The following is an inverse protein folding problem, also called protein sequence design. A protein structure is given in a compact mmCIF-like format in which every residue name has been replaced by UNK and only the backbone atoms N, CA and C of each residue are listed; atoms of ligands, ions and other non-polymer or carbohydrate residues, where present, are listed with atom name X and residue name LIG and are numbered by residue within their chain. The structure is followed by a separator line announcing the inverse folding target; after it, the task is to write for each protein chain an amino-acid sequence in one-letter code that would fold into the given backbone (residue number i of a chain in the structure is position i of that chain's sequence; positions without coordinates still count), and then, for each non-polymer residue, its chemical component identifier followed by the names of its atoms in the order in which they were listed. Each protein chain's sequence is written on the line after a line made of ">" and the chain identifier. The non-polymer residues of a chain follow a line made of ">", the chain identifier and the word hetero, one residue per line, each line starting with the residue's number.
data_IF_771276640731
#
_entry.id   IF_771276640731
#
_cell.length_a   1.000
_cell.length_b   1.000
_cell.length_c   1.000
_cell.angle_alpha   90.00
_cell.angle_beta   90.00
_cell.angle_gamma   90.00
#
_symmetry.space_group_name_H-M   'P 1'
#
loop_
_entity.id
_entity.type
_entity.pdbx_description
1 polymer ?
#
# COMPACT_ATOMS: atom_id res chain seq x y z
N UNK A 1 53.80 -23.87 -38.34
CA UNK A 1 52.71 -24.80 -37.89
C UNK A 1 52.00 -23.88 -36.61
N UNK A 2 50.48 -23.06 -36.97
CA UNK A 2 50.05 -22.27 -36.19
C UNK A 2 48.89 -22.97 -35.01
N UNK A 3 49.20 -23.07 -33.54
CA UNK A 3 48.77 -23.25 -32.55
C UNK A 3 47.46 -22.21 -32.78
N UNK A 4 46.10 -22.60 -32.85
CA UNK A 4 45.06 -21.81 -32.74
C UNK A 4 44.75 -21.67 -31.21
N UNK A 5 44.78 -20.76 -30.51
CA UNK A 5 43.53 -20.55 -28.74
C UNK A 5 41.80 -20.61 -29.93
N UNK A 6 40.97 -21.68 -29.36
CA UNK A 6 39.75 -21.87 -29.20
C UNK A 6 38.98 -20.94 -28.30
N UNK A 7 38.20 -19.59 -28.43
CA UNK A 7 38.18 -18.46 -27.90
C UNK A 7 36.63 -19.47 -27.28
N UNK A 8 36.42 -19.64 -26.30
CA UNK A 8 34.96 -20.16 -25.69
C UNK A 8 33.96 -18.85 -25.62
N UNK A 9 33.44 -18.86 -26.70
CA UNK A 9 32.01 -18.00 -26.91
C UNK A 9 31.22 -18.05 -26.11
N UNK A 10 30.59 -17.09 -24.64
CA UNK A 10 29.43 -16.99 -24.12
C UNK A 10 28.22 -16.78 -24.63
N UNK A 11 27.21 -17.38 -24.76
CA UNK A 11 26.10 -17.58 -25.56
C UNK A 11 25.25 -16.75 -24.67
N UNK A 12 24.99 -15.93 -26.14
CA UNK A 12 24.19 -14.47 -26.32
C UNK A 12 23.09 -14.98 -26.27
N UNK A 13 22.03 -14.68 -24.89
CA UNK A 13 20.77 -15.30 -24.68
C UNK A 13 20.14 -14.13 -26.08
N UNK A 14 19.26 -14.66 -26.86
CA UNK A 14 18.76 -13.94 -27.74
C UNK A 14 17.24 -13.83 -27.19
N UNK A 15 17.15 -12.66 -27.33
CA UNK A 15 15.40 -12.26 -26.99
C UNK A 15 14.62 -11.91 -27.74
N UNK A 16 14.50 -13.63 -27.87
CA UNK A 16 12.80 -13.63 -29.14
C UNK A 16 11.55 -12.75 -28.59
N UNK A 17 11.55 -11.53 -29.30
CA UNK A 17 10.32 -10.87 -29.24
C UNK A 17 8.97 -12.09 -29.72
N UNK A 18 8.58 -12.07 -28.74
CA UNK A 18 7.15 -13.11 -28.75
C UNK A 18 6.09 -11.84 -28.57
N UNK A 19 5.58 -11.20 -29.90
CA UNK A 19 4.53 -10.37 -30.08
C UNK A 19 3.22 -10.65 -29.48
N UNK A 20 3.02 -11.23 -28.16
CA UNK A 20 1.85 -11.50 -28.29
C UNK A 20 0.97 -10.22 -28.59
N UNK A 21 0.09 -10.09 -28.96
CA UNK A 21 -1.04 -9.39 -29.08
C UNK A 21 -2.20 -9.73 -28.21
N UNK A 22 -2.35 -9.68 -26.74
CA UNK A 22 -3.62 -9.83 -26.46
C UNK A 22 -4.13 -9.12 -25.34
N UNK A 23 -5.34 -8.19 -26.09
CA UNK A 23 -6.41 -7.53 -25.36
C UNK A 23 -6.85 -8.24 -24.00
N UNK A 24 -5.94 -7.82 -22.92
CA UNK A 24 -7.09 -8.69 -21.56
C UNK A 24 -8.25 -7.09 -21.75
N UNK A 25 -9.45 -8.16 -22.07
CA UNK A 25 -10.68 -7.24 -21.64
C UNK A 25 -10.76 -7.80 -20.10
N UNK A 26 -10.65 -6.47 -19.49
CA UNK A 26 -11.50 -6.73 -18.30
C UNK A 26 -10.85 -5.70 -16.71
N UNK A 27 -11.03 -3.90 -17.07
CA UNK A 27 -10.94 -3.57 -16.49
C UNK A 27 -10.35 -2.22 -17.06
N UNK A 28 -10.88 -0.76 -16.93
CA UNK A 28 -9.70 0.10 -17.19
C UNK A 28 -8.09 0.32 -16.86
N UNK A 29 -7.64 -0.11 -18.12
CA UNK A 29 -6.24 0.09 -17.62
C UNK A 29 -5.55 1.04 -16.34
N UNK A 30 -4.93 0.85 -15.54
CA UNK A 30 -4.39 1.41 -14.69
C UNK A 30 -3.24 2.96 -15.87
N UNK A 31 -3.55 3.96 -15.59
CA UNK A 31 -2.83 4.69 -15.90
C UNK A 31 -1.18 4.57 -16.21
N UNK A 32 -0.78 4.27 -16.86
CA UNK A 32 1.01 4.40 -16.85
C UNK A 32 1.16 5.15 -15.97
N UNK A 33 1.58 4.51 -14.66
CA UNK A 33 2.80 5.48 -14.37
C UNK A 33 4.24 6.12 -15.06
N UNK A 34 3.84 7.91 -15.36
CA UNK A 34 5.30 8.07 -15.38
C UNK A 34 5.79 8.72 -14.42
N UNK A 35 7.53 8.55 -14.29
CA UNK A 35 8.78 8.16 -13.47
C UNK A 35 8.38 9.91 -13.23
N UNK A 36 8.72 9.93 -11.88
CA UNK A 36 8.52 11.26 -11.18
C UNK A 36 10.22 11.23 -10.91
N UNK A 37 11.07 12.50 -10.77
CA UNK A 37 11.96 12.91 -10.47
C UNK A 37 12.21 12.09 -8.74
N UNK A 38 13.39 11.69 -8.93
CA UNK A 38 13.41 10.79 -7.19
C UNK A 38 13.25 11.83 -6.37
N UNK A 39 13.22 12.96 -6.49
CA UNK A 39 13.12 13.81 -5.07
C UNK A 39 11.40 13.98 -5.06
N UNK A 40 11.02 14.07 -5.74
CA UNK A 40 9.22 14.35 -5.72
C UNK A 40 9.05 12.68 -5.61
N UNK A 41 9.07 11.72 -6.07
CA UNK A 41 8.77 10.68 -6.22
C UNK A 41 9.12 10.03 -4.06
N UNK A 42 10.34 10.49 -3.74
CA UNK A 42 10.24 10.32 -2.18
C UNK A 42 9.11 11.20 -1.84
N UNK A 43 9.02 12.52 -1.98
CA UNK A 43 7.68 13.57 -1.53
C UNK A 43 6.67 12.62 -1.43
N UNK A 44 6.39 12.21 -2.50
CA UNK A 44 5.06 11.36 -2.93
C UNK A 44 4.69 10.57 -1.83
N UNK A 45 5.98 9.31 -1.82
CA UNK A 45 5.51 8.11 -1.00
C UNK A 45 5.60 8.83 0.61
N UNK A 46 6.20 9.68 1.21
CA UNK A 46 6.01 10.01 2.61
C UNK A 46 4.67 11.38 2.52
N UNK A 47 4.12 11.29 1.95
CA UNK A 47 2.58 11.92 1.48
C UNK A 47 1.50 11.07 1.48
N UNK A 48 1.75 9.78 0.97
CA UNK A 48 0.91 8.30 0.66
C UNK A 48 0.76 8.17 1.78
N UNK A 49 2.12 7.78 2.74
CA UNK A 49 2.08 7.17 4.08
C UNK A 49 1.45 8.00 5.05
N UNK A 50 1.17 9.64 5.34
CA UNK A 50 0.88 10.51 6.12
C UNK A 50 -1.11 10.47 5.58
N UNK A 51 -1.31 10.48 4.45
CA UNK A 51 -2.42 10.43 4.42
C UNK A 51 -2.88 9.22 4.51
N UNK A 52 -2.47 7.94 4.53
CA UNK A 52 -2.80 6.87 5.10
C UNK A 52 -3.25 6.69 6.60
N UNK A 53 -2.16 7.13 6.65
CA UNK A 53 -2.32 6.97 8.45
C UNK A 53 -3.17 7.87 8.70
N UNK A 54 -3.16 9.19 8.12
CA UNK A 54 -4.45 10.23 8.47
C UNK A 54 -6.14 8.80 8.48
N UNK A 55 -6.11 8.50 7.08
CA UNK A 55 -7.35 7.53 7.24
C UNK A 55 -7.34 6.54 7.79
N UNK A 56 -6.24 6.06 8.13
CA UNK A 56 -6.84 4.56 8.59
C UNK A 56 -6.12 4.55 10.66
N UNK A 57 -6.05 5.57 11.02
CA UNK A 57 -5.89 6.37 12.51
C UNK A 57 -6.93 7.02 13.28
N UNK A 58 -7.63 8.15 11.83
CA UNK A 58 -8.20 8.96 12.51
C UNK A 58 -9.47 8.95 11.81
N UNK A 59 -9.71 9.10 10.49
CA UNK A 59 -10.97 9.00 9.50
C UNK A 59 -11.84 8.01 9.64
N UNK A 60 -11.25 6.98 8.91
CA UNK A 60 -12.10 5.59 8.90
C UNK A 60 -12.72 4.94 10.67
N UNK A 61 -11.90 5.53 11.60
CA UNK A 61 -12.44 5.11 12.97
C UNK A 61 -14.05 5.71 13.21
N UNK A 62 -13.49 7.03 13.03
CA UNK A 62 -14.34 8.59 12.99
C UNK A 62 -15.35 7.99 12.29
N UNK A 63 -15.48 7.68 10.90
CA UNK A 63 -17.12 7.56 10.19
C UNK A 63 -17.49 6.07 10.66
N UNK A 64 -16.40 4.87 11.38
CA UNK A 64 -17.34 3.52 11.82
C UNK A 64 -18.09 3.96 12.99
N UNK A 65 -17.41 4.97 13.55
CA UNK A 65 -17.85 5.02 14.90
C UNK A 65 -19.41 5.79 14.99
N UNK A 66 -19.34 6.99 14.01
CA UNK A 66 -20.58 7.62 13.09
C UNK A 66 -21.38 6.34 12.98
N UNK A 67 -21.44 5.97 11.90
CA UNK A 67 -22.42 5.09 11.57
C UNK A 67 -22.83 3.59 12.56
N UNK A 68 -21.91 3.28 13.32
CA UNK A 68 -22.30 2.84 14.78
C UNK A 68 -23.19 3.11 15.32
N UNK A 69 -23.66 4.74 15.48
CA UNK A 69 -24.09 5.48 16.57
C UNK A 69 -25.46 5.60 16.28
N UNK A 70 -25.34 5.30 14.55
CA UNK A 70 -26.69 5.67 14.24
C UNK A 70 -27.57 4.09 13.56
N UNK A 71 -26.68 3.18 14.00
CA UNK A 71 -27.55 1.82 13.80
C UNK A 71 -27.25 1.46 12.31
N UNK A 72 -26.71 1.88 11.36
CA UNK A 72 -26.25 1.81 9.97
C UNK A 72 -25.45 0.56 9.39
N UNK A 73 -24.54 0.17 10.57
CA UNK A 73 -23.52 -1.17 10.67
C UNK A 73 -23.38 -1.62 11.98
N UNK A 74 -23.34 -2.89 12.12
CA UNK A 74 -22.58 -3.46 13.13
C UNK A 74 -21.50 -3.24 13.65
N UNK A 75 -20.95 -3.60 14.65
CA UNK A 75 -19.69 -3.58 15.28
C UNK A 75 -19.11 -4.62 14.65
N UNK A 76 -18.03 -4.29 13.17
CA UNK A 76 -17.87 -5.06 12.61
C UNK A 76 -15.79 -4.89 12.96
N UNK A 77 -15.09 -6.07 12.79
CA UNK A 77 -13.72 -6.27 13.48
C UNK A 77 -12.83 -5.59 12.30
N UNK A 78 -13.19 -5.49 10.67
CA UNK A 78 -12.68 -4.93 9.88
C UNK A 78 -12.99 -3.66 9.38
N UNK A 79 -12.24 -2.34 9.45
CA UNK A 79 -12.84 -0.99 9.03
C UNK A 79 -12.51 -0.87 7.67
N UNK A 80 -13.24 -1.25 6.77
CA UNK A 80 -12.97 -0.96 5.32
C UNK A 80 -13.47 0.62 4.98
N UNK A 81 -12.65 1.51 4.43
CA UNK A 81 -12.95 3.06 4.30
C UNK A 81 -13.58 2.75 3.36
N UNK A 82 -14.12 2.21 2.01
CA UNK A 82 -14.62 2.01 0.75
C UNK A 82 -16.15 1.36 1.47
N UNK A 83 -16.14 0.83 2.30
CA UNK A 83 -17.74 0.15 2.23
C UNK A 83 -18.43 1.00 3.55
N UNK A 84 -17.57 2.03 4.10
CA UNK A 84 -18.35 3.27 5.28
C UNK A 84 -18.17 4.53 3.93
N UNK A 85 -17.54 4.71 3.41
CA UNK A 85 -18.07 5.72 2.38
C UNK A 85 -19.61 5.38 1.42
N UNK A 86 -19.58 4.08 0.92
CA UNK A 86 -20.76 3.79 0.23
C UNK A 86 -21.45 3.62 1.18
N UNK A 87 -21.91 3.67 2.15
CA UNK A 87 -22.93 3.51 3.63
C UNK A 87 -23.30 5.09 3.55
N UNK A 88 -21.94 5.71 3.76
CA UNK A 88 -22.35 7.23 4.59
C UNK A 88 -23.40 8.20 2.89
N UNK A 89 -22.99 7.48 1.27
CA UNK A 89 -23.49 8.07 0.77
C UNK A 89 -24.60 7.64 -0.07
N UNK A 90 -24.95 7.04 0.32
CA UNK A 90 -26.29 5.84 0.26
C UNK A 90 -26.99 6.65 1.49
N UNK A 91 -26.85 6.86 2.43
CA UNK A 91 -27.69 7.76 3.43
C UNK A 91 -27.67 8.55 3.35
N UNK A 92 -26.74 9.87 3.00
CA UNK A 92 -27.29 11.29 2.47
C UNK A 92 -27.94 11.44 1.33
N UNK A 93 -27.44 10.54 0.40
CA UNK A 93 -28.66 10.52 -0.90
C UNK A 93 -30.07 10.16 -0.21
N UNK A 94 -30.20 8.98 0.47
CA UNK A 94 -31.84 9.40 0.96
C UNK A 94 -32.36 9.98 2.04
N UNK A 95 -31.25 10.88 2.85
CA UNK A 95 -31.64 12.28 3.85
C UNK A 95 -30.19 13.15 3.88
N UNK A 96 -30.58 14.05 3.38
CA UNK A 96 -29.70 15.23 2.96
C UNK A 96 -29.01 15.30 4.75
N UNK A 97 -29.62 15.33 6.00
CA UNK A 97 -29.51 15.87 7.15
C UNK A 97 -29.00 14.68 8.12
N UNK A 98 -28.69 13.21 7.47
CA UNK A 98 -28.11 12.22 7.84
C UNK A 98 -26.63 12.61 8.37
N UNK A 99 -26.06 13.19 8.04
CA UNK A 99 -24.59 13.77 8.92
C UNK A 99 -25.30 15.34 9.54
N UNK A 100 -24.26 15.73 10.86
CA UNK A 100 -24.88 16.38 11.43
C UNK A 100 -24.31 17.96 10.89
N UNK A 101 -23.98 17.61 10.13
CA UNK A 101 -23.44 19.06 9.02
C UNK A 101 -22.96 18.60 7.57
N UNK A 102 -23.86 19.58 7.00
CA UNK A 102 -24.56 19.07 5.21
C UNK A 102 -22.88 18.50 4.65
N UNK A 103 -23.13 17.61 3.67
CA UNK A 103 -21.71 17.82 2.73
C UNK A 103 -22.50 17.33 1.37
N UNK A 104 -21.81 18.21 0.43
CA UNK A 104 -22.17 17.95 -1.05
C UNK A 104 -22.10 16.46 -1.53
N UNK A 105 -22.22 16.30 -2.44
CA UNK A 105 -22.39 15.16 -3.47
C UNK A 105 -20.61 14.78 -4.20
N UNK A 106 -20.42 16.51 -4.47
CA UNK A 106 -18.96 16.52 -5.14
C UNK A 106 -18.03 16.28 -3.54
N UNK A 107 -18.22 16.46 -2.55
CA UNK A 107 -16.82 16.56 -1.85
C UNK A 107 -17.13 14.82 -1.35
N UNK A 108 -17.97 14.28 -1.55
CA UNK A 108 -18.15 12.94 -1.24
C UNK A 108 -17.50 12.16 -2.21
N UNK A 109 -17.68 12.30 -3.87
CA UNK A 109 -16.60 12.11 -4.72
C UNK A 109 -15.06 12.59 -4.54
N UNK A 110 -15.27 13.54 -3.85
CA UNK A 110 -13.40 13.89 -3.74
C UNK A 110 -13.14 12.88 -2.32
N UNK A 111 -13.53 12.75 -1.40
CA UNK A 111 -12.97 11.83 -0.44
C UNK A 111 -13.08 10.48 -1.17
N UNK A 112 -13.97 10.40 -2.09
CA UNK A 112 -13.60 8.57 -2.69
C UNK A 112 -12.40 8.62 -3.29
N UNK A 113 -12.35 9.88 -4.26
CA UNK A 113 -10.52 10.02 -5.09
C UNK A 113 -9.63 9.86 -4.12
N UNK A 114 -9.67 10.50 -3.02
CA UNK A 114 -8.70 10.53 -1.95
C UNK A 114 -8.12 8.98 -1.43
N UNK A 115 -9.09 8.47 -1.19
CA UNK A 115 -9.10 7.00 -0.88
C UNK A 115 -8.74 6.05 -2.08
N UNK A 116 -9.16 6.40 -3.10
CA UNK A 116 -8.51 5.33 -4.55
C UNK A 116 -6.84 6.07 -4.49
N UNK A 117 -6.68 7.26 -4.55
CA UNK A 117 -5.05 7.98 -4.67
C UNK A 117 -4.53 7.13 -3.82
N UNK A 118 -4.93 6.96 -2.38
CA UNK A 118 -3.57 6.29 -1.35
C UNK A 118 -4.04 4.84 -1.44
N UNK A 119 -5.32 3.85 -2.02
CA UNK A 119 -5.07 2.39 -1.96
C UNK A 119 -4.60 2.43 -3.33
N UNK A 120 -4.12 2.93 -4.24
CA UNK A 120 -4.12 2.30 -5.53
C UNK A 120 -2.63 3.47 -5.76
N UNK A 121 -2.07 3.61 -4.85
CA UNK A 121 -0.50 4.39 -4.97
C UNK A 121 -0.40 4.78 -5.91
N UNK A 122 -1.64 6.40 -6.42
CA UNK A 122 -1.10 7.26 -7.24
C UNK A 122 -0.36 8.28 -6.73
N UNK A 123 0.88 8.06 -6.64
CA UNK A 123 1.64 8.85 -6.14
C UNK A 123 2.23 10.36 -6.53
N UNK A 124 2.01 10.51 -8.18
CA UNK A 124 0.91 11.89 -9.10
C UNK A 124 0.69 12.23 -8.52
N UNK A 125 -0.77 11.72 -7.89
CA UNK A 125 -2.01 12.52 -7.78
C UNK A 125 -1.64 12.75 -6.06
N UNK A 126 -1.14 12.11 -5.20
CA UNK A 126 -0.91 11.89 -4.04
C UNK A 126 0.09 13.58 -4.21
N UNK A 127 1.22 13.51 -5.00
CA UNK A 127 2.06 14.88 -4.85
C UNK A 127 1.45 16.25 -5.27
N UNK A 128 0.48 15.82 -5.80
CA UNK A 128 0.01 17.42 -6.98
C UNK A 128 -1.11 17.22 -5.67
N UNK A 129 -2.08 16.63 -5.51
CA UNK A 129 -3.55 16.96 -4.47
C UNK A 129 -3.32 16.72 -3.06
N UNK A 130 -2.39 16.56 -2.63
CA UNK A 130 -2.40 16.16 -0.66
C UNK A 130 -2.93 16.89 -0.18
N UNK A 131 -2.81 18.45 -0.67
CA UNK A 131 -3.69 19.63 0.06
C UNK A 131 -5.26 19.25 0.39
N UNK A 132 -5.78 18.93 -1.11
CA UNK A 132 -7.08 18.77 -1.26
C UNK A 132 -7.19 17.37 -0.24
N UNK A 133 -6.71 16.76 -0.21
CA UNK A 133 -6.90 14.96 0.22
C UNK A 133 -6.93 15.91 1.99
N UNK A 134 -5.76 15.66 2.33
CA UNK A 134 -5.92 16.31 3.64
C UNK A 134 -7.55 17.09 3.58
N UNK A 135 -7.64 18.27 2.98
CA UNK A 135 -8.76 18.80 3.17
C UNK A 135 -10.01 18.61 2.99
N UNK A 136 -10.04 17.11 2.17
CA UNK A 136 -11.49 16.64 2.27
C UNK A 136 -11.93 15.68 3.07
N UNK A 137 -10.41 14.91 3.72
CA UNK A 137 -10.55 14.10 4.89
C UNK A 137 -11.08 14.68 6.35
N UNK A 138 -10.33 16.11 6.62
CA UNK A 138 -10.67 16.70 7.63
C UNK A 138 -12.10 16.91 7.50
N UNK A 139 -12.59 17.59 6.53
CA UNK A 139 -14.13 17.94 6.10
C UNK A 139 -15.01 16.85 6.18
N UNK A 140 -14.93 15.82 6.21
CA UNK A 140 -15.40 14.39 5.96
C UNK A 140 -15.73 14.29 8.27
N UNK A 141 -14.59 14.14 8.80
CA UNK A 141 -14.51 14.51 10.27
C UNK A 141 -15.29 15.42 10.48
N UNK A 142 -15.30 16.66 10.34
CA UNK A 142 -16.26 17.81 10.62
C UNK A 142 -17.89 17.55 10.27
N UNK A 143 -17.95 17.23 9.58
CA UNK A 143 -19.45 16.25 8.64
C UNK A 143 -19.73 15.70 9.97
N UNK A 144 -19.45 14.75 10.23
CA UNK A 144 -19.95 13.47 11.20
C UNK A 144 -19.88 13.74 12.38
N UNK A 145 -19.33 14.87 12.53
CA UNK A 145 -19.45 15.85 14.29
C UNK A 145 -18.27 15.13 14.96
N UNK A 146 -17.12 14.72 14.44
CA UNK A 146 -15.88 14.44 15.09
C UNK A 146 -14.81 15.20 15.38
N UNK A 147 -14.66 15.78 15.44
CA UNK A 147 -13.84 17.18 15.87
C UNK A 147 -12.33 16.99 16.23
N UNK A 148 -12.29 16.29 17.15
CA UNK A 148 -10.94 15.82 17.47
C UNK A 148 -10.23 15.15 16.24
N UNK A 149 -11.02 13.53 15.44
CA UNK A 149 -10.19 13.51 14.24
C UNK A 149 -10.22 14.55 13.08
N UNK A 150 -11.16 15.87 13.15
CA UNK A 150 -11.12 16.58 12.21
C UNK A 150 -9.36 17.76 12.86
N UNK A 151 -9.16 17.53 14.15
CA UNK A 151 -7.90 18.44 14.46
C UNK A 151 -6.41 16.91 14.26
N UNK A 152 -6.48 16.17 14.27
CA UNK A 152 -5.69 15.57 13.72
C UNK A 152 -5.24 15.17 12.81
N UNK A 153 -6.16 15.56 11.58
CA UNK A 153 -5.87 15.52 10.21
C UNK A 153 -5.43 17.20 9.81
N UNK A 154 -5.62 17.68 10.57
CA UNK A 154 -5.21 19.04 10.30
C UNK A 154 -3.53 19.19 11.11
N UNK A 155 -3.68 18.55 11.71
CA UNK A 155 -2.14 18.50 12.72
C UNK A 155 -1.07 17.91 11.90
N UNK A 156 -1.41 16.80 10.99
CA UNK A 156 -0.65 16.03 10.05
C UNK A 156 -0.35 16.72 9.00
N UNK A 157 -1.32 17.42 8.74
CA UNK A 157 -1.40 17.97 7.31
C UNK A 157 -0.19 19.81 7.41
N UNK A 158 -0.66 20.01 8.33
CA UNK A 158 0.06 21.23 8.93
C UNK A 158 2.02 21.01 9.46
N UNK A 159 1.92 20.09 9.70
CA UNK A 159 3.35 19.27 9.77
C UNK A 159 3.98 18.84 8.49
N UNK A 160 3.26 17.95 7.24
CA UNK A 160 3.78 18.03 6.03
C UNK A 160 3.64 19.00 5.51
N UNK A 161 2.69 19.88 5.61
CA UNK A 161 3.44 21.36 4.82
C UNK A 161 4.67 21.88 5.18
N UNK A 162 4.77 22.06 6.38
CA UNK A 162 6.44 22.43 7.13
C UNK A 162 7.43 21.51 6.97
N UNK A 163 7.19 20.73 5.91
CA UNK A 163 8.41 18.84 5.68
C UNK A 163 8.90 18.45 6.81
N UNK A 164 7.79 18.46 8.33
CA UNK A 164 8.34 17.52 9.47
C UNK A 164 7.56 16.56 8.84
N UNK A 165 7.61 15.43 8.28
CA UNK A 165 7.61 14.19 7.83
C UNK A 165 7.52 12.83 9.30
N UNK A 166 8.83 13.18 9.89
CA UNK A 166 9.33 12.76 10.89
C UNK A 166 7.97 13.10 12.05
N UNK A 167 7.67 13.87 12.49
CA UNK A 167 6.98 14.15 13.01
C UNK A 167 5.40 13.89 12.84
N UNK A 168 4.75 13.92 11.93
CA UNK A 168 4.00 13.45 11.11
C UNK A 168 3.50 12.13 11.08
N UNK A 169 4.78 11.34 10.86
CA UNK A 169 4.66 9.76 10.45
C UNK A 169 5.03 9.22 12.23
N UNK A 170 5.24 9.74 13.49
CA UNK A 170 5.78 9.33 14.27
C UNK A 170 4.56 8.26 15.00
N UNK A 171 4.97 7.20 15.64
CA UNK A 171 4.36 6.38 16.30
C UNK A 171 5.30 5.82 17.54
N UNK A 172 4.49 4.84 18.32
CA UNK A 172 5.06 3.97 19.75
C UNK A 172 4.17 2.75 19.54
N UNK A 173 4.20 1.58 19.96
CA UNK A 173 3.75 0.97 20.40
C UNK A 173 3.82 -0.06 21.12
N UNK A 174 3.45 -1.29 22.17
CA UNK A 174 4.18 -2.39 22.35
C UNK A 174 3.41 -3.49 21.76
N UNK A 175 3.47 -4.83 21.88
CA UNK A 175 2.66 -6.09 21.13
C UNK A 175 1.57 -6.16 22.81
N UNK A 176 0.88 -6.46 21.99
CA UNK A 176 -0.37 -6.99 23.02
C UNK A 176 -0.79 -8.56 22.77
N UNK A 177 -0.99 -9.13 23.27
CA UNK A 177 -1.54 -10.59 23.60
C UNK A 177 -2.96 -10.86 23.00
N UNK A 178 -3.75 -9.46 23.43
CA UNK A 178 -4.78 -9.25 22.86
C UNK A 178 -5.56 -8.73 21.62
N UNK A 179 -5.68 -8.63 20.89
CA UNK A 179 -5.98 -7.76 19.79
C UNK A 179 -6.60 -6.26 20.10
N UNK A 180 -5.51 -5.17 19.57
CA UNK A 180 -5.30 -3.88 19.95
C UNK A 180 -5.41 -2.86 18.51
N UNK A 181 -6.76 -1.83 18.05
CA UNK A 181 -6.44 -1.10 16.97
C UNK A 181 -5.52 -0.47 16.69
N UNK A 182 -4.82 -0.29 17.80
CA UNK A 182 -3.15 0.75 17.47
C UNK A 182 -2.06 0.33 16.77
N UNK A 183 -1.72 -0.98 17.86
CA UNK A 183 -1.02 -1.86 17.56
C UNK A 183 -1.78 -2.27 16.05
N UNK A 184 -2.71 -2.85 15.37
CA UNK A 184 -2.80 -3.55 14.14
C UNK A 184 -2.81 -2.32 12.89
N UNK A 185 -3.29 -1.04 13.34
CA UNK A 185 -3.16 -0.01 12.56
C UNK A 185 -1.59 0.63 12.35
N UNK A 186 -0.36 0.76 13.32
CA UNK A 186 0.62 1.20 13.41
C UNK A 186 1.71 -0.14 12.65
N UNK A 187 1.22 -1.56 12.93
CA UNK A 187 1.78 -3.34 11.87
C UNK A 187 1.34 -2.86 10.76
N UNK A 188 -0.03 -2.32 10.40
CA UNK A 188 -0.72 -1.90 9.31
C UNK A 188 0.19 -0.87 8.38
N UNK A 189 0.56 0.43 9.15
CA UNK A 189 1.25 1.17 8.56
C UNK A 189 2.94 0.86 7.83
N UNK A 190 3.25 0.44 8.93
CA UNK A 190 4.94 -0.53 8.49
C UNK A 190 4.78 -1.00 7.01
N UNK A 191 3.89 -2.56 7.18
CA UNK A 191 3.80 -3.03 6.01
C UNK A 191 2.94 -1.96 4.57
N UNK A 192 3.03 -1.16 4.83
CA UNK A 192 2.04 -0.14 3.96
C UNK A 192 3.62 0.44 3.37
N UNK A 193 4.35 0.97 4.15
CA UNK A 193 5.65 1.55 3.94
C UNK A 193 6.72 0.53 3.25
N UNK A 194 6.64 -0.57 3.58
CA UNK A 194 7.30 -1.96 2.73
C UNK A 194 6.86 -2.15 1.70
N UNK A 195 5.66 -2.04 1.24
CA UNK A 195 4.98 -2.65 -0.13
C UNK A 195 5.61 -1.62 -0.79
N UNK A 196 5.54 -0.07 -0.62
CA UNK A 196 5.38 0.93 -1.42
C UNK A 196 7.28 1.32 -1.45
N UNK A 197 7.73 1.16 -0.85
CA UNK A 197 9.26 1.08 -0.75
C UNK A 197 9.75 0.12 -1.63
N UNK A 198 9.90 -0.96 -1.13
CA UNK A 198 10.48 -2.18 -1.71
C UNK A 198 9.66 -2.80 -2.55
N UNK A 199 8.03 -3.71 -2.17
CA UNK A 199 7.98 -4.04 -3.51
C UNK A 199 7.21 -3.79 -4.95
N UNK A 200 6.83 -2.34 -4.59
CA UNK A 200 6.21 -1.43 -6.06
C UNK A 200 7.83 -1.08 -6.65
N UNK A 201 8.74 -0.63 -6.10
CA UNK A 201 10.08 -0.45 -6.73
C UNK A 201 10.53 -2.12 -7.46
N UNK A 202 10.58 -2.70 -6.84
CA UNK A 202 11.50 -3.98 -7.36
C UNK A 202 10.13 -4.71 -8.16
N UNK A 203 9.31 -5.03 -8.18
CA UNK A 203 8.06 -5.15 -9.50
C UNK A 203 8.32 -4.47 -10.71
N UNK A 204 8.60 -2.95 -10.56
CA UNK A 204 9.02 -1.73 -11.79
C UNK A 204 10.18 -2.24 -12.31
N UNK A 205 11.61 -2.36 -11.33
CA UNK A 205 12.79 -3.06 -12.38
C UNK A 205 12.93 -4.14 -12.99
N UNK A 206 11.70 -4.70 -11.80
CA UNK A 206 11.68 -6.46 -13.11
C UNK A 206 11.22 -6.44 -14.45
N UNK A 207 10.02 -5.17 -14.25
CA UNK A 207 9.43 -4.96 -15.41
C UNK A 207 10.04 -4.24 -16.70
N UNK A 208 10.90 -3.16 -16.13
CA UNK A 208 11.62 -2.27 -16.90
C UNK A 208 12.93 -3.15 -17.44
N UNK A 209 12.93 -4.27 -17.30
CA UNK A 209 14.49 -4.94 -17.59
C UNK A 209 13.55 -6.13 -18.85
N UNK A 210 12.40 -6.69 -18.57
CA UNK A 210 11.76 -7.91 -18.58
C UNK A 210 10.29 -7.24 -20.01
N UNK A 211 10.25 -5.88 -20.28
CA UNK A 211 8.89 -5.62 -21.22
C UNK A 211 8.99 -4.22 -21.90
N UNK A 212 8.58 -4.08 -22.78
CA UNK A 212 8.39 -2.42 -23.65
C UNK A 212 6.63 -1.86 -23.43
N UNK A 213 7.08 -1.11 -22.19
CA UNK A 213 6.38 0.02 -22.03
C UNK A 213 6.21 0.33 -20.15
N UNK A 214 5.70 1.72 -20.33
CA UNK A 214 5.62 2.01 -18.44
C UNK A 214 4.13 1.02 -17.85
N UNK A 215 5.16 0.39 -16.77
CA UNK A 215 3.95 0.17 -15.69
C UNK A 215 3.55 0.74 -15.07
N UNK A 216 1.97 0.53 -14.61
CA UNK A 216 1.64 1.22 -13.51
C UNK A 216 2.29 1.39 -12.00
N UNK A 217 1.78 2.03 -11.24
CA UNK A 217 2.73 1.92 -9.61
C UNK A 217 1.54 1.18 -8.48
N UNK A 218 0.08 1.34 -9.17
CA UNK A 218 -0.21 0.31 -8.50
C UNK A 218 0.33 -1.26 -8.27
N UNK A 219 0.46 -1.50 -7.07
CA UNK A 219 1.05 -2.92 -6.33
C UNK A 219 -0.13 -3.69 -6.84
N UNK A 220 -1.24 -3.65 -6.58
CA UNK A 220 -2.23 -4.63 -7.29
C UNK A 220 -2.47 -4.96 -8.52
N UNK A 221 -2.11 -3.97 -9.21
CA UNK A 221 -2.14 -4.36 -11.00
C UNK A 221 -1.01 -4.73 -11.36
N UNK A 222 0.18 -4.73 -10.87
CA UNK A 222 1.50 -5.20 -10.86
C UNK A 222 1.23 -6.74 -10.61
N UNK A 223 0.94 -6.80 -9.65
CA UNK A 223 0.64 -8.30 -8.75
C UNK A 223 -0.28 -9.07 -9.87
N UNK A 224 -0.88 -8.56 -9.81
CA UNK A 224 -2.15 -9.40 -10.92
C UNK A 224 -1.64 -9.48 -12.54
N UNK A 225 -0.67 -8.36 -13.02
CA UNK A 225 -0.44 -9.33 -14.33
C UNK A 225 0.63 -10.21 -14.40
N UNK A 226 1.26 -9.72 -12.89
CA UNK A 226 2.16 -11.21 -12.83
C UNK A 226 2.01 -12.10 -12.49
N UNK A 227 0.66 -12.45 -11.82
CA UNK A 227 0.23 -13.81 -11.62
C UNK A 227 -1.08 -14.44 -12.93
N UNK A 228 -0.60 -13.76 -13.89
CA UNK A 228 -1.24 -13.69 -15.27
C UNK A 228 -0.22 -14.41 -15.84
N UNK A 229 0.78 -13.60 -15.76
CA UNK A 229 2.20 -13.99 -16.90
C UNK A 229 2.65 -15.44 -16.17
N UNK A 230 2.72 -15.57 -14.79
CA UNK A 230 3.13 -16.51 -14.24
C UNK A 230 2.38 -18.04 -14.18
N UNK A 231 0.76 -17.59 -14.88
CA UNK A 231 0.02 -18.76 -15.32
C UNK A 231 -0.06 -19.16 -16.80
N UNK A 232 1.08 -18.38 -17.43
CA UNK A 232 1.17 -18.34 -19.01
C UNK A 232 2.40 -19.31 -19.33
N UNK A 233 3.76 -18.85 -18.41
CA UNK A 233 4.61 -19.29 -17.78
C UNK A 233 5.22 -19.27 -16.84
N UNK A 234 5.55 -20.55 -16.40
CA UNK A 234 5.82 -21.68 -15.06
C UNK A 234 7.00 -20.81 -14.39
N UNK A 235 7.98 -20.13 -15.53
CA UNK A 235 9.50 -19.76 -15.12
C UNK A 235 9.63 -18.06 -15.50
N UNK A 236 8.54 -17.42 -15.48
CA UNK A 236 8.46 -15.74 -16.27
C UNK A 236 9.00 -15.34 -15.20
N UNK A 237 8.71 -15.35 -13.75
CA UNK A 237 9.97 -14.67 -13.02
C UNK A 237 11.07 -15.14 -12.50
N UNK A 238 11.44 -16.40 -12.56
CA UNK A 238 12.40 -17.16 -12.66
C UNK A 238 12.55 -18.73 -12.69
N UNK A 239 13.58 -19.20 -13.75
CA UNK A 239 13.72 -20.70 -13.62
C UNK A 239 13.42 -21.33 -12.89
N UNK A 240 12.21 -22.27 -12.50
CA UNK A 240 12.02 -23.34 -11.18
C UNK A 240 11.20 -22.51 -10.92
N UNK A 241 10.08 -22.23 -11.57
CA UNK A 241 9.02 -21.36 -10.33
C UNK A 241 8.20 -22.30 -10.16
N UNK A 242 7.25 -23.21 -11.25
CA UNK A 242 6.99 -24.37 -10.35
C UNK A 242 7.07 -25.18 -8.69
N UNK A 243 8.30 -25.56 -8.75
CA UNK A 243 9.16 -25.86 -7.98
C UNK A 243 9.20 -25.42 -6.22
N UNK A 244 9.13 -23.42 -6.66
CA UNK A 244 9.16 -22.58 -5.53
C UNK A 244 7.67 -22.39 -5.27
N UNK A 245 6.60 -22.56 -6.10
CA UNK A 245 5.24 -22.27 -6.10
C UNK A 245 5.15 -20.63 -6.24
N UNK A 246 6.04 -20.18 -6.99
CA UNK A 246 5.92 -18.76 -7.90
C UNK A 246 4.71 -18.15 -7.52
N UNK A 247 3.48 -18.85 -8.33
CA UNK A 247 2.24 -18.07 -8.23
C UNK A 247 1.00 -18.43 -7.24
N UNK A 248 1.36 -19.02 -6.09
CA UNK A 248 0.94 -18.48 -4.99
C UNK A 248 1.61 -17.98 -4.27
N UNK A 249 3.11 -17.62 -4.22
CA UNK A 249 3.54 -16.43 -3.49
C UNK A 249 3.50 -15.12 -4.00
N UNK A 250 2.95 -14.68 -5.20
CA UNK A 250 2.45 -14.09 -5.78
C UNK A 250 1.11 -13.57 -5.09
N UNK A 251 0.18 -14.76 -5.46
CA UNK A 251 -1.25 -14.56 -4.95
C UNK A 251 -1.21 -13.85 -3.19
N UNK A 252 -0.59 -14.49 -2.49
CA UNK A 252 -0.09 -13.76 -0.70
C UNK A 252 0.45 -12.77 -0.86
N UNK A 253 1.02 -12.33 -1.65
CA UNK A 253 1.72 -10.99 -1.79
C UNK A 253 0.31 -9.85 -2.27
N UNK A 254 -0.40 -10.46 -3.30
CA UNK A 254 -2.18 -9.76 -3.44
C UNK A 254 -2.61 -9.52 -2.33
N UNK A 255 -2.68 -10.64 -1.29
CA UNK A 255 -3.46 -10.82 -0.05
C UNK A 255 -3.11 -10.03 1.00
N UNK A 256 -1.67 -9.74 1.53
CA UNK A 256 -0.96 -8.81 1.91
C UNK A 256 -1.34 -7.48 1.75
N UNK A 257 -1.38 -6.84 0.49
CA UNK A 257 -1.91 -6.01 -0.20
C UNK A 257 -2.79 -5.62 -0.09
N UNK A 258 -4.00 -6.05 -0.30
CA UNK A 258 -5.15 -5.94 -0.49
C UNK A 258 -5.91 -5.49 1.24
N UNK A 259 -4.93 -7.22 2.33
CA UNK A 259 -5.62 -6.84 3.96
C UNK A 259 -5.25 -5.66 4.12
N UNK A 260 -4.04 -4.92 3.85
CA UNK A 260 -3.57 -3.41 4.36
C UNK A 260 -4.22 -2.33 3.70
N UNK A 261 -4.79 -2.50 2.72
CA UNK A 261 -5.23 -1.23 1.97
C UNK A 261 -6.68 -1.38 2.19
N UNK A 262 -7.11 -2.52 2.56
CA UNK A 262 -8.89 -2.44 2.82
C UNK A 262 -9.31 -3.31 3.91
N UNK A 263 -8.67 -2.47 4.90
CA UNK A 263 -9.42 -2.55 6.28
C UNK A 263 -9.07 -4.20 7.50
N UNK A 264 -8.07 -5.13 6.83
CA UNK A 264 -7.82 -5.64 7.10
C UNK A 264 -7.27 -6.12 8.57
N UNK A 265 -7.24 -5.23 9.42
CA UNK A 265 -6.67 -4.82 10.69
C UNK A 265 -6.23 -6.25 11.54
N UNK A 266 -7.76 -6.71 11.91
CA UNK A 266 -7.38 -8.38 12.55
C UNK A 266 -6.63 -9.32 11.96
N UNK A 267 -6.75 -9.48 10.93
CA UNK A 267 -5.66 -10.06 10.08
C UNK A 267 -4.34 -9.50 9.84
N UNK A 268 -4.18 -8.09 10.21
CA UNK A 268 -3.11 -8.05 10.11
C UNK A 268 -1.84 -8.20 11.23
N UNK A 269 -3.11 -7.63 12.92
CA UNK A 269 -2.83 -7.86 14.09
C UNK A 269 -2.02 -9.46 14.44
N UNK A 270 -2.20 -10.65 13.84
CA UNK A 270 -2.54 -12.05 13.73
C UNK A 270 -1.19 -12.02 12.47
N UNK A 271 -1.24 -11.43 11.35
CA UNK A 271 -0.75 -12.59 10.56
C UNK A 271 0.37 -11.29 9.56
N UNK A 272 1.05 -10.38 10.50
CA UNK A 272 2.18 -9.51 9.79
C UNK A 272 3.45 -10.10 9.96
N UNK A 273 3.45 -11.14 10.46
CA UNK A 273 4.63 -11.56 10.19
C UNK A 273 4.91 -12.23 8.29
N UNK A 274 3.60 -13.28 8.32
CA UNK A 274 3.70 -13.96 7.05
C UNK A 274 3.86 -13.03 6.11
N UNK A 275 3.35 -11.64 6.25
CA UNK A 275 3.04 -10.85 5.12
C UNK A 275 4.30 -10.32 4.70
N UNK A 276 5.14 -10.31 5.81
CA UNK A 276 6.97 -9.55 5.59
C UNK A 276 7.18 -10.64 5.05
N UNK A 277 7.12 -12.14 5.47
CA UNK A 277 7.51 -13.39 4.56
C UNK A 277 7.25 -13.58 3.48
N UNK A 278 6.35 -13.15 3.19
CA UNK A 278 6.19 -13.75 1.75
C UNK A 278 6.45 -12.30 0.79
N UNK A 279 6.28 -11.43 1.15
CA UNK A 279 7.18 -10.07 0.43
C UNK A 279 8.37 -10.40 0.45
N UNK A 280 9.25 -10.73 1.26
CA UNK A 280 10.82 -11.02 1.17
C UNK A 280 11.41 -12.02 -0.06
N UNK A 281 10.25 -13.21 0.55
CA UNK A 281 10.31 -14.19 -0.97
C UNK A 281 10.27 -14.26 -1.86
N UNK A 282 9.28 -13.32 -2.20
CA UNK A 282 8.68 -12.12 -3.59
C UNK A 282 10.14 -11.48 -4.30
N UNK A 283 10.31 -10.72 -3.02
CA UNK A 283 11.51 -10.27 -3.42
C UNK A 283 13.17 -10.32 -4.20
N UNK A 284 13.23 -11.83 -3.29
CA UNK A 284 14.47 -12.71 -3.67
C UNK A 284 14.11 -13.90 -4.80
N UNK A 285 12.96 -13.94 -5.22
CA UNK A 285 12.22 -14.96 -6.38
C UNK A 285 12.45 -13.45 -7.91
N UNK A 286 12.72 -12.34 -7.58
CA UNK A 286 13.07 -11.36 -8.80
C UNK A 286 14.49 -10.66 -8.16
N UNK A 287 14.91 -11.82 -8.09
CA UNK A 287 16.76 -11.17 -7.35
C UNK A 287 16.58 -9.78 -7.16
N UNK A 288 15.96 -9.01 -6.16
CA UNK A 288 16.07 -8.15 -5.64
C UNK A 288 16.35 -8.41 -3.78
N UNK A 289 17.73 -8.71 -4.10
CA UNK A 289 18.58 -8.79 -2.85
C UNK A 289 18.35 -8.12 -1.90
N UNK A 290 18.74 -6.98 -2.04
CA UNK A 290 19.14 -5.66 -1.01
C UNK A 290 17.79 -5.57 -0.56
N UNK A 291 16.38 -5.37 -1.36
CA UNK A 291 15.03 -5.35 -1.19
C UNK A 291 14.29 -5.82 0.05
N UNK A 292 15.18 -7.33 -0.15
CA UNK A 292 14.79 -8.61 0.29
C UNK A 292 15.16 -8.51 2.01
N UNK A 293 16.77 -8.17 2.37
CA UNK A 293 17.50 -8.20 3.30
C UNK A 293 16.97 -6.67 4.62
N UNK A 294 16.27 -5.58 3.44
CA UNK A 294 15.88 -5.12 3.89
C UNK A 294 14.75 -4.82 4.81
N UNK A 295 13.78 -5.80 4.43
CA UNK A 295 12.71 -6.25 4.72
C UNK A 295 12.54 -7.26 6.01
N UNK A 296 13.46 -8.30 5.36
CA UNK A 296 13.59 -9.49 6.39
C UNK A 296 14.28 -8.26 7.86
N UNK A 297 15.14 -7.46 7.73
CA UNK A 297 15.42 -6.68 8.96
C UNK A 297 14.55 -6.12 9.51
N UNK A 298 13.49 -4.82 9.04
CA UNK A 298 12.07 -4.73 9.45
C UNK A 298 11.35 -5.81 10.52
N UNK A 299 11.38 -7.10 9.43
CA UNK A 299 10.19 -8.08 10.24
C UNK A 299 11.14 -8.73 11.32
N UNK A 300 12.76 -8.77 11.80
CA UNK A 300 13.31 -9.66 12.43
C UNK A 300 13.46 -8.35 13.74
N UNK A 301 13.00 -7.18 13.19
CA UNK A 301 13.07 -5.87 14.55
C UNK A 301 11.78 -6.00 15.33
N UNK A 302 10.77 -6.61 14.81
CA UNK A 302 9.21 -6.56 15.04
C UNK A 302 9.17 -7.68 15.82
N UNK A 303 9.78 -8.69 15.53
CA UNK A 303 9.72 -10.01 16.06
C UNK A 303 10.55 -10.00 17.40
N UNK A 304 11.91 -9.27 17.40
CA UNK A 304 12.69 -9.64 18.72
C UNK A 304 11.79 -8.34 19.57
N UNK A 305 11.30 -7.32 18.83
CA UNK A 305 10.13 -6.51 20.06
C UNK A 305 9.01 -6.95 20.60
N UNK A 306 8.33 -8.31 19.94
CA UNK A 306 7.13 -9.00 20.63
C UNK A 306 8.03 -9.90 21.29
N UNK A 307 9.37 -10.21 21.02
CA UNK A 307 9.65 -11.42 22.16
C UNK A 307 9.93 -10.87 23.21
N UNK A 308 10.92 -9.71 23.17
CA UNK A 308 11.29 -9.09 24.60
C UNK A 308 10.02 -7.45 25.32
N UNK A 309 9.35 -7.82 24.58
CA UNK A 309 8.24 -6.45 25.17
C UNK A 309 8.26 -5.37 24.98
N UNK A 310 9.26 -5.12 23.59
CA UNK A 310 9.95 -3.53 23.77
C UNK A 310 9.29 -2.79 23.05
N UNK A 311 9.05 -1.32 23.34
CA UNK A 311 8.39 -0.24 22.66
C UNK A 311 9.03 -0.08 21.01
N UNK A 312 7.75 -0.44 20.63
CA UNK A 312 8.58 -0.59 18.50
C UNK A 312 8.08 1.25 18.56
N UNK A 313 8.67 1.82 18.00
CA UNK A 313 8.97 3.05 17.03
C UNK A 313 8.89 3.40 16.16
N UNK A 314 8.72 4.55 15.22
CA UNK A 314 9.13 4.80 13.69
C UNK A 314 10.41 5.20 13.64
N UNK A 315 11.08 4.95 14.26
CA UNK A 315 12.88 5.65 14.58
C UNK A 315 12.96 4.46 14.48
N UNK A 316 13.18 3.02 14.43
CA UNK A 316 13.47 1.66 14.38
C UNK A 316 12.97 1.68 12.62
N UNK A 317 12.77 2.39 12.50
CA UNK A 317 12.50 1.69 10.55
C UNK A 317 12.17 3.55 9.89
N UNK A 318 13.34 3.93 10.01
CA UNK A 318 13.88 4.87 9.36
C UNK A 318 14.53 4.73 7.97
N UNK A 319 13.94 3.62 7.22
CA UNK A 319 14.41 3.54 5.79
C UNK A 319 13.19 3.57 5.01
N UNK A 320 11.84 3.32 6.24
CA UNK A 320 10.22 3.40 5.15
C UNK A 320 9.73 4.57 6.12
N UNK A 321 10.32 5.25 7.07
CA UNK A 321 9.65 6.53 7.33
C UNK A 321 10.92 7.55 7.52
#
# INVERSE_FOLDING_TARGET
>A
MVNSLKSSSSPTRHLKKVQTGRIVRGGKPGKPYRRMPAIQERKAFKLGQALYRTVKKYVAPAANAFLLSKGKISAAIDIDFKKLMNVIKKEVKNDPNFVPRLISKTQLEKISMARNDIDHDDFASLYKRSDRHFSVLKNLCECIGNNVAAGEVQRIWYLVKQGDFKSALSFAFRFTTVYDDHVAASLSEIIYGVIDKYLIKAMWAFRDNTEIGDPPIDAYANLKYFINEQSVDVDYLAQGGDARDDKKTLKLCMQARIKNRHGGNRKTFSGWKDDLDVIIRFLRVINDADGAHEVEVIRDKLVAARANNTEVTSEMFTTIF
#
